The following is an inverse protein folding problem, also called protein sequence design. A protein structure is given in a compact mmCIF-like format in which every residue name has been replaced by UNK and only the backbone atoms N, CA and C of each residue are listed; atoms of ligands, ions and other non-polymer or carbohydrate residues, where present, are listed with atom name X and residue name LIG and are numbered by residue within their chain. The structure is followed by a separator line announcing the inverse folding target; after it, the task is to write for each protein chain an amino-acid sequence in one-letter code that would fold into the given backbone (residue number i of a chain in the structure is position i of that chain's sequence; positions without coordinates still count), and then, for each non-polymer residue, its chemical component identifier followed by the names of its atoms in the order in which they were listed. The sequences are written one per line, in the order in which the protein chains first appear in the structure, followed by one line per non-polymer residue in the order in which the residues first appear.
data_IF_869759699499
#
_entry.id   IF_869759699499
#
_cell.length_a   1.000
_cell.length_b   1.000
_cell.length_c   1.000
_cell.angle_alpha   90.00
_cell.angle_beta   90.00
_cell.angle_gamma   90.00
#
_symmetry.space_group_name_H-M   'P 1'
#
loop_
_entity.id
_entity.type
_entity.pdbx_description
1 polymer ?
#
# COMPACT_ATOMS: atom_id res chain seq x y z
N UNK A 1 20.76 38.21 5.30
CA UNK A 1 21.04 36.61 5.34
C UNK A 1 19.44 36.50 4.34
N UNK A 2 19.72 36.40 3.30
CA UNK A 2 19.08 35.93 2.50
C UNK A 2 19.82 35.40 0.66
N UNK A 3 19.43 33.65 0.67
CA UNK A 3 20.30 33.04 0.07
C UNK A 3 18.87 32.40 -0.68
N UNK A 4 18.78 32.93 -2.13
CA UNK A 4 18.09 32.19 -2.97
C UNK A 4 18.02 30.77 -3.48
N UNK A 5 17.45 29.83 -3.15
CA UNK A 5 17.93 28.58 -4.18
C UNK A 5 17.07 28.52 -5.31
N UNK A 6 17.78 28.61 -6.18
CA UNK A 6 17.64 28.47 -7.22
C UNK A 6 17.40 27.45 -7.77
N UNK A 7 15.81 26.58 -8.35
CA UNK A 7 15.40 25.68 -8.79
C UNK A 7 16.03 25.19 -10.06
N UNK A 8 16.76 24.52 -10.10
CA UNK A 8 17.13 23.89 -11.60
C UNK A 8 16.54 22.52 -11.47
N UNK A 9 15.41 22.90 -12.27
CA UNK A 9 14.95 21.95 -13.25
C UNK A 9 15.82 21.31 -14.33
N UNK A 10 16.66 20.00 -14.33
CA UNK A 10 17.71 19.52 -15.18
C UNK A 10 16.70 18.85 -16.23
N UNK A 11 16.26 18.95 -17.78
CA UNK A 11 15.57 18.29 -18.64
C UNK A 11 16.79 16.89 -18.95
N UNK A 12 16.38 16.21 -19.02
CA UNK A 12 17.19 15.01 -19.44
C UNK A 12 16.67 14.83 -20.85
N UNK A 13 18.49 14.74 -21.29
CA UNK A 13 18.27 14.29 -22.95
C UNK A 13 18.53 12.88 -22.72
N UNK A 14 17.62 11.66 -23.57
CA UNK A 14 18.02 10.26 -23.87
C UNK A 14 18.84 10.68 -25.10
N UNK A 15 19.74 10.33 -24.86
CA UNK A 15 20.55 9.42 -25.35
C UNK A 15 20.28 7.85 -25.89
N UNK A 16 20.28 7.82 -26.68
CA UNK A 16 19.95 6.23 -27.41
C UNK A 16 21.39 6.08 -27.96
N UNK A 17 21.77 5.11 -26.82
CA UNK A 17 22.76 4.02 -26.83
C UNK A 17 22.81 2.80 -27.82
N UNK A 18 23.29 2.51 -28.29
CA UNK A 18 23.19 1.17 -29.61
C UNK A 18 23.51 -0.17 -28.56
N UNK A 19 23.23 -1.29 -28.76
CA UNK A 19 23.05 -2.82 -28.60
C UNK A 19 24.48 -3.00 -29.36
N UNK A 20 25.19 -3.88 -28.84
CA UNK A 20 26.20 -4.42 -29.05
C UNK A 20 26.47 -5.75 -28.17
N UNK A 21 26.57 -7.13 -28.82
CA UNK A 21 26.90 -8.37 -28.06
C UNK A 21 28.20 -8.75 -27.85
N UNK A 22 28.18 -9.91 -27.19
CA UNK A 22 29.16 -10.66 -26.34
C UNK A 22 30.64 -10.05 -25.83
N UNK A 23 30.77 -10.85 -24.65
CA UNK A 23 31.96 -11.47 -23.94
C UNK A 23 32.80 -10.25 -23.31
N UNK A 24 33.64 -11.40 -22.00
CA UNK A 24 33.38 -12.34 -21.32
C UNK A 24 33.09 -12.12 -19.76
N UNK A 25 32.46 -13.16 -18.88
CA UNK A 25 33.13 -12.99 -17.76
C UNK A 25 33.79 -12.64 -16.94
N UNK A 26 33.20 -11.91 -15.49
CA UNK A 26 33.84 -11.54 -14.30
C UNK A 26 33.47 -9.98 -13.78
N UNK A 27 33.68 -10.39 -12.24
CA UNK A 27 33.51 -8.92 -11.60
C UNK A 27 31.87 -8.52 -11.70
N UNK A 28 31.58 -8.87 -10.06
CA UNK A 28 29.87 -8.49 -9.34
C UNK A 28 29.50 -7.41 -10.23
N UNK A 29 28.24 -7.27 -10.13
CA UNK A 29 27.01 -6.65 -10.76
C UNK A 29 26.91 -5.94 -9.07
N UNK A 30 27.23 -5.24 -8.72
CA UNK A 30 26.99 -4.55 -7.42
C UNK A 30 25.34 -3.99 -7.80
N UNK A 31 24.42 -4.64 -7.80
CA UNK A 31 23.21 -4.03 -7.97
C UNK A 31 23.13 -3.19 -6.70
N UNK A 32 22.80 -2.21 -7.14
CA UNK A 32 23.10 -1.03 -6.83
C UNK A 32 21.67 -1.13 -5.82
N UNK A 33 21.83 -1.80 -4.54
CA UNK A 33 20.27 -1.59 -3.48
C UNK A 33 19.34 -0.45 -3.38
N UNK A 34 18.36 -0.13 -4.23
CA UNK A 34 17.94 1.29 -4.34
C UNK A 34 17.49 1.41 -2.89
N UNK A 35 17.32 1.91 -2.42
CA UNK A 35 16.31 1.71 -0.33
C UNK A 35 15.18 2.07 -0.94
N UNK A 36 14.43 2.58 -2.29
CA UNK A 36 13.21 2.61 -2.53
C UNK A 36 12.71 1.22 -3.25
N UNK A 37 13.65 0.07 -3.52
CA UNK A 37 13.23 -0.72 -4.17
C UNK A 37 12.73 -2.03 -2.89
N UNK A 38 13.67 -2.03 -1.85
CA UNK A 38 13.15 -2.82 -0.50
C UNK A 38 11.72 -2.68 -0.44
N UNK A 39 11.08 -3.83 -0.19
CA UNK A 39 9.73 -4.43 0.05
C UNK A 39 9.33 -3.66 1.48
N UNK A 40 8.23 -3.12 0.88
CA UNK A 40 7.64 -1.96 2.15
C UNK A 40 7.52 -2.86 3.57
N UNK A 41 7.11 -4.22 3.71
CA UNK A 41 7.41 -4.90 4.88
C UNK A 41 8.38 -4.45 5.75
N UNK A 42 9.47 -4.44 5.24
CA UNK A 42 11.28 -4.10 5.86
C UNK A 42 10.68 -3.00 6.63
N UNK A 43 10.12 -1.68 6.58
CA UNK A 43 9.57 -0.97 7.06
C UNK A 43 9.06 -0.71 8.56
N UNK A 44 8.10 -2.41 8.12
CA UNK A 44 7.18 -2.31 9.59
C UNK A 44 6.74 -2.30 10.85
N UNK A 45 6.40 -1.36 11.58
CA UNK A 45 6.92 -1.16 13.18
C UNK A 45 6.70 -2.58 14.04
N UNK A 46 5.12 -3.55 13.30
CA UNK A 46 4.87 -4.88 14.00
C UNK A 46 6.03 -5.74 14.37
N UNK A 47 6.82 -5.47 13.41
CA UNK A 47 8.12 -6.66 13.28
C UNK A 47 8.77 -6.85 14.47
N UNK A 48 8.42 -5.30 15.15
CA UNK A 48 9.56 -5.50 16.65
C UNK A 48 8.46 -6.16 17.63
N UNK A 49 7.21 -6.18 18.11
CA UNK A 49 6.13 -6.60 18.26
C UNK A 49 5.57 -8.35 18.08
N UNK A 50 5.10 -8.77 19.34
CA UNK A 50 4.53 -10.30 18.96
C UNK A 50 3.71 -10.46 17.96
N UNK A 51 4.19 -11.54 17.07
CA UNK A 51 2.92 -12.06 16.36
C UNK A 51 1.36 -12.13 16.74
N UNK A 52 1.38 -12.28 18.04
CA UNK A 52 0.04 -12.26 18.95
C UNK A 52 -1.15 -11.25 19.20
N UNK A 53 -0.21 -10.07 19.16
CA UNK A 53 -0.76 -8.62 18.94
C UNK A 53 -1.66 -8.37 17.99
N UNK A 54 -1.03 -8.95 16.92
CA UNK A 54 -1.62 -8.64 15.61
C UNK A 54 -2.66 -9.84 15.01
N UNK A 55 -2.57 -11.17 15.23
CA UNK A 55 -3.22 -11.56 14.61
C UNK A 55 -3.84 -13.03 15.91
N UNK A 56 -5.08 -13.08 16.04
CA UNK A 56 -6.22 -13.69 17.45
C UNK A 56 -5.92 -15.04 17.41
N UNK A 57 -5.68 -15.67 18.87
CA UNK A 57 -5.82 -17.03 19.18
C UNK A 57 -7.13 -17.79 18.90
N UNK A 58 -7.00 -18.63 17.89
CA UNK A 58 -9.00 -19.13 17.87
C UNK A 58 -9.82 -19.11 18.92
N UNK A 59 -9.94 -19.02 19.95
CA UNK A 59 -11.17 -19.10 20.65
C UNK A 59 -10.34 -17.75 22.18
N UNK A 60 -10.70 -15.83 22.00
CA UNK A 60 -10.35 -15.22 22.70
C UNK A 60 -11.69 -14.71 23.19
N UNK A 61 -11.62 -14.72 24.77
CA UNK A 61 -13.01 -13.60 25.44
C UNK A 61 -12.86 -12.41 24.14
N UNK A 62 -13.91 -11.91 24.03
CA UNK A 62 -14.58 -10.20 23.93
C UNK A 62 -13.86 -9.49 24.29
N UNK A 63 -13.67 -9.00 25.16
CA UNK A 63 -13.07 -7.95 26.14
C UNK A 63 -11.35 -8.15 25.99
N UNK A 64 -10.83 -9.90 25.58
CA UNK A 64 -9.36 -9.42 25.49
C UNK A 64 -9.50 -9.25 23.70
N UNK A 65 -10.00 -9.65 22.87
CA UNK A 65 -10.18 -9.50 21.45
C UNK A 65 -9.99 -7.99 21.31
N UNK A 66 -10.84 -6.97 21.87
CA UNK A 66 -10.98 -5.51 21.83
C UNK A 66 -9.68 -5.10 22.14
N UNK A 67 -9.23 -5.67 23.45
CA UNK A 67 -7.96 -4.86 23.76
C UNK A 67 -6.97 -5.01 23.03
N UNK A 68 -6.83 -6.67 22.28
CA UNK A 68 -5.70 -6.36 22.09
C UNK A 68 -5.64 -5.62 20.63
N UNK A 69 -6.76 -5.66 19.90
CA UNK A 69 -7.35 -5.03 18.75
C UNK A 69 -6.79 -3.67 18.77
N UNK A 70 -7.19 -2.98 19.67
CA UNK A 70 -7.13 -1.71 20.13
C UNK A 70 -5.42 -1.43 20.23
N UNK A 71 -5.04 -2.17 20.88
CA UNK A 71 -3.54 -2.07 21.31
C UNK A 71 -2.65 -2.41 19.99
N UNK A 72 -3.26 -3.56 18.83
CA UNK A 72 -2.36 -3.58 17.39
C UNK A 72 -2.45 -2.33 16.84
N UNK A 73 -3.98 -1.72 16.88
CA UNK A 73 -4.00 -0.60 16.16
C UNK A 73 -3.21 0.87 16.84
N UNK A 74 -2.59 1.07 17.58
CA UNK A 74 -1.74 1.82 18.12
C UNK A 74 -0.40 1.64 17.91
N UNK A 75 -0.19 0.62 17.54
CA UNK A 75 1.00 0.24 16.84
C UNK A 75 0.93 0.51 15.43
N UNK A 76 -0.20 0.25 15.09
CA UNK A 76 -0.05 0.70 13.45
C UNK A 76 -0.14 2.24 13.26
N UNK A 77 -1.07 2.81 14.04
CA UNK A 77 -0.76 4.50 14.19
C UNK A 77 0.41 5.10 13.83
N UNK A 78 1.43 4.37 14.10
CA UNK A 78 2.79 5.07 14.54
C UNK A 78 3.85 4.15 13.29
N UNK A 79 3.13 3.40 11.98
CA UNK A 79 3.94 2.76 11.59
C UNK A 79 4.22 3.98 10.23
N UNK A 80 5.23 3.56 9.82
CA UNK A 80 5.76 4.30 8.69
C UNK A 80 5.07 3.89 6.72
N UNK A 81 4.77 2.48 7.28
CA UNK A 81 4.49 2.06 6.07
C UNK A 81 2.52 1.62 6.08
N UNK A 82 2.49 2.11 6.74
CA UNK A 82 0.73 2.26 7.11
C UNK A 82 -0.26 2.22 6.02
N UNK A 83 -0.08 3.03 5.20
CA UNK A 83 -0.78 3.33 3.88
C UNK A 83 -0.66 2.11 2.87
N UNK A 84 0.61 1.46 2.67
CA UNK A 84 1.00 0.74 1.91
C UNK A 84 0.53 -0.75 2.23
N UNK A 85 0.77 -0.92 3.85
CA UNK A 85 -0.36 -1.78 4.56
C UNK A 85 -1.53 -2.11 4.22
N UNK A 86 -2.03 -0.74 5.17
CA UNK A 86 -3.53 -0.97 4.52
C UNK A 86 -3.97 -1.20 2.73
N UNK A 87 -3.51 -0.57 2.04
CA UNK A 87 -3.90 -1.02 0.78
C UNK A 87 -3.57 -2.32 -0.12
N UNK A 88 -2.72 -3.08 0.10
CA UNK A 88 -2.19 -4.04 0.28
C UNK A 88 -2.93 -5.33 1.02
N UNK A 89 -3.74 -4.97 2.06
CA UNK A 89 -4.73 -5.86 2.62
C UNK A 89 -6.22 -5.11 2.48
N UNK A 90 -6.08 -4.55 1.55
CA UNK A 90 -7.53 -4.11 0.89
C UNK A 90 -7.59 -5.08 -0.45
N UNK A 91 -6.71 -4.43 -1.17
CA UNK A 91 -6.32 -5.44 -2.53
C UNK A 91 -6.57 -6.65 -2.36
N UNK A 92 -5.52 -7.25 -1.29
CA UNK A 92 -5.79 -8.40 -0.80
C UNK A 92 -6.24 -8.96 0.42
N UNK A 93 -7.23 -9.04 0.68
CA UNK A 93 -8.32 -9.10 1.69
C UNK A 93 -7.99 -10.26 2.79
N UNK A 94 -6.82 -10.00 3.68
CA UNK A 94 -6.14 -11.23 4.85
C UNK A 94 -7.78 -11.24 5.47
N UNK A 95 -8.15 -12.43 5.65
CA UNK A 95 -9.17 -12.75 6.31
C UNK A 95 -9.04 -12.27 7.87
N UNK A 96 -7.70 -12.08 8.49
CA UNK A 96 -7.55 -12.58 10.09
C UNK A 96 -6.45 -10.88 10.42
N UNK A 97 -6.55 -10.85 11.73
CA UNK A 97 -5.83 -10.21 12.05
C UNK A 97 -5.94 -8.04 11.95
N UNK A 98 -4.69 -7.03 12.46
CA UNK A 98 -4.80 -5.88 12.23
C UNK A 98 -3.81 -5.71 11.28
N UNK A 99 -4.50 -4.81 9.87
CA UNK A 99 -3.39 -4.54 8.69
C UNK A 99 -3.63 -3.48 8.75
N UNK A 100 -2.84 -2.38 8.78
CA UNK A 100 -2.69 -1.43 8.39
C UNK A 100 -3.80 -0.25 9.19
N UNK A 101 -3.73 -0.49 10.82
CA UNK A 101 -4.51 0.14 11.58
C UNK A 101 -6.13 -0.73 11.25
N UNK A 102 -6.37 -1.79 10.69
CA UNK A 102 -7.78 -2.03 10.60
C UNK A 102 -8.13 -3.33 10.95
N UNK A 103 -8.76 -3.82 11.56
CA UNK A 103 -9.25 -5.39 11.85
C UNK A 103 -9.86 -5.74 10.49
N UNK A 104 -10.19 -7.16 10.50
CA UNK A 104 -10.75 -8.08 9.58
C UNK A 104 -12.58 -7.22 9.25
N UNK A 105 -13.12 -6.72 10.23
CA UNK A 105 -14.17 -6.35 10.12
C UNK A 105 -14.31 -4.97 9.70
N UNK A 106 -13.41 -4.09 9.93
CA UNK A 106 -13.23 -3.22 9.67
C UNK A 106 -13.00 -2.86 7.98
N UNK A 107 -11.96 -4.01 7.51
CA UNK A 107 -11.92 -3.95 5.76
C UNK A 107 -12.91 -4.22 5.21
N UNK A 108 -13.85 -5.57 5.90
CA UNK A 108 -14.53 -5.91 5.25
C UNK A 108 -15.61 -4.40 4.92
N UNK A 109 -15.87 -3.75 6.42
CA UNK A 109 -16.70 -2.33 6.22
C UNK A 109 -16.16 -1.43 4.92
N UNK A 110 -14.80 -1.31 4.69
CA UNK A 110 -14.32 -0.24 3.58
C UNK A 110 -14.66 -1.18 2.27
N UNK A 111 -14.68 -2.18 2.30
CA UNK A 111 -14.36 -2.90 0.80
C UNK A 111 -16.17 -2.52 0.31
N UNK A 112 -16.94 -3.02 0.94
CA UNK A 112 -18.59 -2.63 0.91
C UNK A 112 -18.86 -1.22 0.64
N UNK A 113 -18.07 -0.35 1.44
CA UNK A 113 -18.52 1.10 1.04
C UNK A 113 -17.72 1.48 -0.65
N UNK A 114 -16.63 0.62 -0.39
CA UNK A 114 -16.37 0.62 -2.08
C UNK A 114 -16.93 0.41 -3.35
N UNK A 115 -17.05 -0.84 -2.89
CA UNK A 115 -18.40 -1.11 -4.14
C UNK A 115 -19.25 -0.73 -4.36
N UNK A 116 -19.96 0.04 -2.89
CA UNK A 116 -21.29 0.46 -2.99
C UNK A 116 -20.97 1.62 -3.82
N UNK A 117 -20.00 2.48 -3.93
CA UNK A 117 -19.72 4.15 -4.55
C UNK A 117 -19.23 3.72 -5.75
N UNK A 118 -18.51 2.83 -6.45
CA UNK A 118 -18.47 2.09 -7.53
C UNK A 118 -19.86 2.26 -8.55
N UNK A 119 -20.79 1.42 -7.35
CA UNK A 119 -22.17 1.00 -8.21
C UNK A 119 -22.80 2.27 -8.56
N UNK A 120 -22.37 3.15 -7.57
CA UNK A 120 -23.42 4.73 -7.84
C UNK A 120 -22.69 5.84 -9.05
N UNK A 121 -21.01 5.23 -8.88
CA UNK A 121 -20.56 6.23 -10.13
C UNK A 121 -21.35 5.41 -11.70
N UNK A 122 -21.21 4.35 -12.01
CA UNK A 122 -21.55 3.30 -12.66
C UNK A 122 -23.07 3.64 -13.16
N UNK A 123 -23.85 4.30 -12.26
CA UNK A 123 -25.37 4.66 -12.60
C UNK A 123 -24.89 6.17 -13.09
N UNK A 124 -24.57 6.77 -12.41
CA UNK A 124 -24.74 8.15 -12.71
C UNK A 124 -23.88 7.82 -13.86
N UNK A 125 -23.04 7.42 -14.31
CA UNK A 125 -22.25 7.75 -16.26
C UNK A 125 -23.67 7.21 -16.76
N UNK A 126 -24.14 6.15 -16.63
CA UNK A 126 -25.17 5.30 -17.31
C UNK A 126 -26.34 6.55 -17.57
N UNK A 127 -26.58 6.84 -16.25
CA UNK A 127 -28.13 8.42 -16.45
C UNK A 127 -27.58 9.29 -17.72
N UNK A 128 -26.00 9.91 -17.37
CA UNK A 128 -25.87 10.71 -18.31
C UNK A 128 -24.74 10.97 -18.96
N UNK A 129 -25.00 9.52 -20.04
CA UNK A 129 -24.71 8.96 -21.51
C UNK A 129 -25.85 9.76 -22.28
N UNK A 130 -25.52 10.99 -23.33
CA UNK A 130 -26.60 11.08 -24.35
C UNK A 130 -27.31 9.69 -25.07
N UNK A 131 -28.57 10.13 -24.98
CA UNK A 131 -28.97 8.77 -25.72
C UNK A 131 -28.34 9.25 -26.83
N UNK A 132 -27.59 8.39 -27.64
CA UNK A 132 -27.60 8.82 -29.36
C UNK A 132 -29.24 8.27 -30.22
N UNK A 133 -29.72 9.14 -30.88
CA UNK A 133 -31.01 8.56 -31.45
C UNK A 133 -30.53 8.77 -32.73
N UNK A 134 -30.51 7.15 -32.95
CA UNK A 134 -30.27 6.85 -33.92
C UNK A 134 -31.35 7.17 -35.67
N UNK A 135 -30.51 8.33 -36.83
CA UNK A 135 -31.47 8.48 -37.55
C UNK A 135 -31.63 7.15 -38.86
#
# INVERSE_FOLDING_TARGET
MLHPIESSVRTAVVVAGRRSPAGPVGTGTQQLDHPEDSPWHTGAACRRDEAGLFFAPSKEPTAARLSREEQAKQVCARCPVLLECREHALVQPEPYGVWGGLTAAERRVVLARRRRRDGELREARRVGEPRRIAG
#
